data_IF_575795294176
#
_entry.id   IF_575795294176
#
_cell.length_a   1.000
_cell.length_b   1.000
_cell.length_c   1.000
_cell.angle_alpha   90.00
_cell.angle_beta   90.00
_cell.angle_gamma   90.00
#
_symmetry.space_group_name_H-M   'P 1'
#
loop_
_entity.id
_entity.type
_entity.pdbx_description
1 polymer ?
#
# COMPACT_ATOMS: atom_id res chain seq x y z
N UNK A 1 -21.77 -32.86 42.56
CA UNK A 1 -22.85 -32.42 41.52
C UNK A 1 -22.63 -30.80 40.92
N UNK A 2 -22.49 -30.14 40.13
CA UNK A 2 -21.97 -28.88 39.40
C UNK A 2 -20.49 -28.22 39.73
N UNK A 3 -19.70 -28.63 39.28
CA UNK A 3 -18.79 -28.02 38.41
C UNK A 3 -18.31 -28.29 37.18
N UNK A 4 -19.54 -27.67 36.10
CA UNK A 4 -19.23 -27.45 34.81
C UNK A 4 -20.12 -27.06 33.93
N UNK A 5 -19.79 -24.74 34.39
CA UNK A 5 -20.44 -24.27 32.99
C UNK A 5 -19.66 -22.65 33.50
N UNK A 6 -18.44 -22.72 33.06
CA UNK A 6 -18.11 -21.26 32.44
C UNK A 6 -17.31 -20.94 31.12
N UNK A 7 -16.27 -21.89 30.69
CA UNK A 7 -15.47 -21.75 29.72
C UNK A 7 -16.56 -21.54 28.26
N UNK A 8 -17.57 -21.48 28.46
CA UNK A 8 -18.37 -21.20 26.69
C UNK A 8 -18.45 -19.83 26.58
N UNK A 9 -18.63 -18.91 27.38
CA UNK A 9 -18.80 -17.98 26.68
C UNK A 9 -17.80 -16.93 26.57
N UNK A 10 -16.70 -17.55 26.60
CA UNK A 10 -15.35 -16.71 26.03
C UNK A 10 -15.00 -16.44 24.62
N UNK A 11 -15.08 -17.70 23.65
CA UNK A 11 -14.85 -17.70 22.71
C UNK A 11 -15.80 -16.94 21.79
N UNK A 12 -16.97 -16.53 21.95
CA UNK A 12 -17.66 -15.96 20.73
C UNK A 12 -17.40 -14.56 21.13
N UNK A 13 -17.00 -13.93 22.19
CA UNK A 13 -16.92 -12.71 22.28
C UNK A 13 -15.32 -12.62 21.48
N UNK A 14 -14.74 -13.49 21.86
CA UNK A 14 -13.19 -13.25 21.08
C UNK A 14 -13.20 -12.86 19.63
N UNK A 15 -13.92 -13.43 18.65
CA UNK A 15 -14.12 -13.67 17.48
C UNK A 15 -15.02 -12.63 16.79
N UNK A 16 -16.13 -12.19 17.86
CA UNK A 16 -16.33 -10.72 17.76
C UNK A 16 -15.52 -9.47 17.89
N UNK A 17 -14.29 -9.68 18.88
CA UNK A 17 -13.41 -8.65 18.62
C UNK A 17 -12.41 -8.26 17.62
N UNK A 18 -12.31 -9.28 17.00
CA UNK A 18 -11.14 -9.11 15.55
C UNK A 18 -11.69 -8.06 14.55
N UNK A 19 -13.00 -7.82 14.32
CA UNK A 19 -13.67 -7.52 12.89
C UNK A 19 -13.68 -6.29 13.46
N UNK A 20 -13.11 -5.26 12.81
CA UNK A 20 -12.94 -4.03 12.80
C UNK A 20 -14.34 -3.37 11.40
N UNK A 21 -14.18 -2.21 12.02
CA UNK A 21 -15.53 -1.29 11.15
C UNK A 21 -14.48 -1.12 9.72
N UNK A 22 -14.77 -1.32 8.57
CA UNK A 22 -13.81 -0.77 6.88
C UNK A 22 -13.86 0.61 7.65
N UNK A 23 -12.93 1.05 6.59
CA UNK A 23 -11.95 2.26 6.53
C UNK A 23 -12.89 3.20 5.76
N UNK A 24 -13.34 4.19 5.50
CA UNK A 24 -14.31 4.95 5.22
C UNK A 24 -13.46 5.55 3.40
N UNK A 25 -12.25 5.39 3.64
CA UNK A 25 -11.08 5.68 2.28
C UNK A 25 -9.94 5.20 1.92
N UNK A 26 -9.93 4.07 1.23
CA UNK A 26 -8.94 3.32 1.15
C UNK A 26 -8.83 3.18 -0.35
N UNK A 27 -7.53 3.13 -1.15
CA UNK A 27 -7.34 2.27 -2.76
C UNK A 27 -6.62 1.31 -2.43
N UNK A 28 -6.87 0.48 -3.39
CA UNK A 28 -5.94 -0.74 -3.72
C UNK A 28 -5.28 -0.85 -4.80
N UNK A 29 -4.22 -1.09 -5.37
CA UNK A 29 -3.84 -0.95 -5.99
C UNK A 29 -2.79 -2.27 -6.49
N UNK A 30 -2.06 -2.36 -7.96
CA UNK A 30 -0.65 -3.60 -8.03
C UNK A 30 0.45 -2.63 -8.32
N UNK A 31 1.43 -2.98 -7.43
CA UNK A 31 2.39 -2.45 -7.67
C UNK A 31 3.44 -3.38 -8.26
N UNK A 32 3.93 -2.95 -9.67
CA UNK A 32 5.11 -3.65 -9.97
C UNK A 32 6.59 -2.64 -9.84
N UNK A 33 7.08 -3.38 -9.57
CA UNK A 33 8.55 -3.22 -9.86
C UNK A 33 9.85 -3.99 -9.93
N UNK A 34 10.40 -3.40 -10.90
CA UNK A 34 10.97 -3.71 -11.97
C UNK A 34 12.74 -3.23 -11.83
N UNK A 35 13.29 -4.60 -11.31
CA UNK A 35 14.88 -3.81 -11.21
C UNK A 35 15.67 -4.67 -12.36
N UNK A 36 16.60 -3.60 -12.69
CA UNK A 36 17.62 -4.00 -14.05
C UNK A 36 18.17 -4.80 -13.60
N UNK A 37 18.78 -5.23 -14.63
CA UNK A 37 20.51 -5.80 -14.06
C UNK A 37 21.69 -4.89 -13.86
N UNK A 38 21.96 -3.44 -13.36
CA UNK A 38 22.43 -2.54 -12.92
C UNK A 38 21.71 -2.37 -11.47
N UNK A 39 20.78 -3.08 -10.91
CA UNK A 39 19.98 -3.08 -9.65
C UNK A 39 19.27 -1.93 -9.64
N UNK A 40 19.09 -1.18 -10.39
CA UNK A 40 18.31 0.18 -10.56
C UNK A 40 16.77 -0.32 -10.27
N UNK A 41 15.80 0.37 -8.85
CA UNK A 41 14.53 -0.54 -9.33
C UNK A 41 13.39 0.40 -9.87
N UNK A 42 12.38 0.11 -10.79
CA UNK A 42 11.47 1.23 -11.24
C UNK A 42 10.26 1.07 -10.74
N UNK A 43 9.20 1.07 -10.44
CA UNK A 43 7.75 1.77 -10.05
C UNK A 43 6.80 1.93 -10.78
N UNK A 44 5.80 1.29 -11.09
CA UNK A 44 4.45 0.96 -11.98
C UNK A 44 3.39 0.67 -11.29
N UNK A 45 2.56 1.52 -10.78
CA UNK A 45 1.46 1.43 -9.99
C UNK A 45 0.20 1.32 -10.88
N UNK A 46 -0.70 0.01 -10.52
CA UNK A 46 -1.92 0.61 -11.60
C UNK A 46 -2.80 0.26 -10.54
N UNK A 47 -3.98 1.68 -10.89
CA UNK A 47 -4.85 1.63 -9.84
C UNK A 47 -6.06 0.22 -10.50
N UNK A 48 -6.54 -0.19 -9.03
CA UNK A 48 -7.62 -1.37 -9.11
C UNK A 48 -9.15 -0.87 -8.23
N UNK A 49 -9.13 -0.38 -7.16
CA UNK A 49 -10.33 -0.14 -6.63
C UNK A 49 -9.95 0.69 -5.24
N UNK A 50 -11.28 1.50 -5.59
CA UNK A 50 -11.00 2.46 -4.04
C UNK A 50 -12.82 2.04 -3.30
N UNK A 51 -12.82 2.02 -2.27
CA UNK A 51 -13.62 1.69 -1.13
C UNK A 51 -13.80 3.38 -1.08
N UNK A 52 -14.63 3.64 -1.05
CA UNK A 52 -15.71 4.87 -0.28
C UNK A 52 -16.78 4.76 0.19
N UNK A 53 -16.73 4.95 1.57
CA UNK A 53 -17.96 5.06 2.48
C UNK A 53 -18.76 3.55 2.71
N UNK A 54 -17.70 2.78 2.70
CA UNK A 54 -18.48 0.82 2.37
C UNK A 54 -19.03 0.70 0.72
N UNK A 55 -18.48 1.35 -0.35
CA UNK A 55 -18.65 0.95 -1.38
C UNK A 55 -17.49 0.87 -2.21
N UNK A 56 -17.23 -0.38 -3.61
CA UNK A 56 -16.33 -0.39 -4.00
C UNK A 56 -16.64 0.09 -4.79
N UNK A 57 -15.36 1.31 -5.87
CA UNK A 57 -15.53 1.69 -7.16
C UNK A 57 -14.14 1.67 -7.79
N UNK A 58 -14.12 1.43 -9.36
CA UNK A 58 -13.08 1.54 -10.14
C UNK A 58 -12.09 2.75 -9.85
N UNK A 59 -10.88 2.84 -9.36
CA UNK A 59 -10.32 3.64 -9.09
C UNK A 59 -9.45 4.22 -10.15
N UNK A 60 -9.50 3.77 -11.74
CA UNK A 60 -9.21 4.08 -13.01
C UNK A 60 -10.21 5.05 -13.14
N UNK A 61 -10.91 4.93 -12.60
CA UNK A 61 -12.22 6.22 -13.59
C UNK A 61 -12.73 6.88 -12.37
N UNK A 62 -12.76 6.34 -10.67
CA UNK A 62 -12.93 7.49 -9.73
C UNK A 62 -12.41 8.62 -9.26
N UNK A 63 -12.93 9.94 -9.36
CA UNK A 63 -12.84 11.40 -9.30
C UNK A 63 -12.24 11.38 -10.48
N UNK A 64 -12.18 11.05 -11.58
CA UNK A 64 -10.77 11.10 -12.65
C UNK A 64 -10.67 12.63 -13.27
N UNK A 65 -10.21 13.85 -12.65
CA UNK A 65 -10.16 15.15 -12.96
C UNK A 65 -8.82 15.79 -12.86
N UNK A 66 -7.91 16.03 -13.53
CA UNK A 66 -8.05 15.45 -14.70
C UNK A 66 -7.37 13.89 -14.99
N UNK A 67 -7.23 13.21 -14.05
CA UNK A 67 -7.18 11.80 -13.57
C UNK A 67 -7.65 11.22 -12.23
N UNK A 68 -7.10 9.98 -12.02
CA UNK A 68 -7.73 9.32 -10.92
C UNK A 68 -7.60 9.50 -10.06
N UNK A 69 -7.83 9.63 -9.00
CA UNK A 69 -7.81 10.01 -7.48
C UNK A 69 -7.02 9.05 -6.75
N UNK A 70 -6.75 7.53 -7.08
CA UNK A 70 -5.55 7.12 -6.95
C UNK A 70 -4.30 7.20 -7.36
N UNK A 71 -4.08 7.77 -8.13
CA UNK A 71 -3.02 7.93 -9.21
C UNK A 71 -2.26 9.75 -9.03
N UNK A 72 -2.86 10.17 -7.94
CA UNK A 72 -2.38 11.72 -7.52
C UNK A 72 -0.80 11.95 -7.17
N UNK A 73 -0.25 12.68 -7.49
CA UNK A 73 0.94 12.83 -7.51
C UNK A 73 0.80 13.14 -5.76
N UNK A 74 2.23 12.61 -4.96
CA UNK A 74 2.16 12.91 -3.51
C UNK A 74 1.53 11.73 -2.97
N UNK A 75 0.49 10.76 -3.48
CA UNK A 75 -0.47 9.65 -3.01
C UNK A 75 1.00 8.92 -2.89
N UNK A 76 0.86 8.34 -1.41
CA UNK A 76 1.48 7.20 -1.39
C UNK A 76 1.02 5.71 -0.57
N UNK A 77 1.54 4.60 -1.29
CA UNK A 77 1.27 3.09 -1.48
C UNK A 77 2.04 2.86 -0.37
N UNK A 78 0.91 1.62 0.79
CA UNK A 78 2.13 0.63 1.13
C UNK A 78 2.38 -0.14 0.40
N UNK A 79 3.62 -0.79 -0.24
CA UNK A 79 3.55 -1.88 -0.91
C UNK A 79 3.59 -3.19 0.31
N UNK A 80 2.65 -3.83 -0.03
CA UNK A 80 2.85 -5.36 0.69
C UNK A 80 2.16 -6.93 0.42
N UNK A 81 3.14 -7.53 0.83
CA UNK A 81 3.31 -8.92 0.68
C UNK A 81 2.64 -9.73 1.83
N UNK A 82 1.76 -10.65 1.79
CA UNK A 82 1.17 -11.11 2.29
C UNK A 82 0.11 -10.67 3.91
N UNK A 83 -0.58 -9.56 2.94
CA UNK A 83 -0.97 -8.20 4.39
C UNK A 83 0.40 -7.73 5.09
N UNK A 84 1.70 -8.14 4.63
CA UNK A 84 2.58 -7.59 5.64
C UNK A 84 3.66 -6.17 4.78
N UNK A 85 3.78 -4.95 5.78
CA UNK A 85 4.29 -4.33 4.63
C UNK A 85 6.02 -4.40 4.38
N UNK A 86 6.56 -4.27 2.88
CA UNK A 86 7.70 -4.46 2.37
C UNK A 86 8.19 -3.19 1.59
N UNK A 87 7.56 -2.18 1.63
CA UNK A 87 7.85 -0.61 1.23
C UNK A 87 6.83 0.13 0.70
N UNK A 88 7.38 1.24 0.47
CA UNK A 88 6.36 2.37 -0.23
C UNK A 88 6.75 2.81 -1.32
N UNK A 89 5.46 3.28 -2.01
CA UNK A 89 5.97 3.86 -3.51
C UNK A 89 5.28 5.49 -3.41
N UNK A 90 5.77 5.93 -3.65
CA UNK A 90 5.34 7.32 -3.64
C UNK A 90 5.16 8.21 -5.03
N UNK A 91 3.79 8.20 -5.56
CA UNK A 91 3.57 8.68 -6.88
C UNK A 91 3.99 10.01 -7.41
N UNK A 92 4.28 10.10 -8.34
CA UNK A 92 5.26 11.75 -8.70
C UNK A 92 4.34 11.76 -10.44
N UNK A 93 4.13 10.81 -10.91
CA UNK A 93 3.30 10.67 -12.63
C UNK A 93 2.39 9.71 -12.89
N UNK A 94 1.12 10.23 -12.87
CA UNK A 94 0.35 9.55 -13.38
C UNK A 94 -0.44 9.79 -14.57
N UNK A 95 0.02 8.51 -15.59
CA UNK A 95 -0.89 8.59 -16.95
C UNK A 95 -1.58 7.68 -17.53
N UNK A 96 -1.78 7.77 -18.70
CA UNK A 96 -2.52 6.69 -19.66
C UNK A 96 -1.49 6.34 -20.07
N UNK A 97 -1.43 5.10 -20.42
CA UNK A 97 -0.61 4.19 -21.09
C UNK A 97 -1.52 3.04 -21.77
N UNK A 98 -1.25 3.29 -23.19
CA UNK A 98 -1.93 1.69 -23.78
C UNK A 98 -3.62 1.43 -23.60
N UNK A 99 -4.51 2.71 -23.33
CA UNK A 99 -5.80 3.42 -22.62
C UNK A 99 -6.20 3.12 -21.34
N UNK A 100 -5.08 2.89 -20.96
CA UNK A 100 -4.99 2.38 -19.04
C UNK A 100 -4.44 2.98 -18.16
N UNK A 101 -4.95 3.79 -17.16
CA UNK A 101 -4.35 4.60 -16.26
C UNK A 101 -3.33 4.11 -15.72
N UNK A 102 -1.75 3.96 -15.57
CA UNK A 102 -0.69 4.12 -14.78
C UNK A 102 0.02 5.29 -13.87
N UNK A 103 0.64 4.85 -12.71
CA UNK A 103 1.52 5.84 -12.08
C UNK A 103 2.98 4.83 -12.04
N UNK A 104 3.75 6.05 -12.16
CA UNK A 104 5.25 5.71 -11.75
C UNK A 104 5.31 6.77 -11.06
N UNK A 105 6.73 6.49 -9.51
CA UNK A 105 6.73 6.63 -8.32
C UNK A 105 7.86 6.65 -7.94
N UNK A 106 8.30 6.72 -7.05
CA UNK A 106 9.22 6.08 -6.36
C UNK A 106 9.47 5.19 -5.22
N UNK A 107 10.01 4.31 -5.68
CA UNK A 107 9.87 2.98 -4.14
C UNK A 107 11.24 3.18 -3.36
N UNK A 108 11.22 2.88 -1.75
CA UNK A 108 11.42 3.01 -0.57
C UNK A 108 11.44 1.30 0.33
N UNK A 109 12.06 0.85 0.23
CA UNK A 109 11.66 -0.73 1.16
C UNK A 109 11.59 -0.01 2.67
N UNK A 110 10.94 -0.79 3.38
CA UNK A 110 10.81 -1.08 4.83
C UNK A 110 11.93 -0.58 5.35
N UNK A 111 13.03 -0.88 5.14
CA UNK A 111 14.37 -1.27 5.54
C UNK A 111 14.92 0.29 5.42
N UNK A 112 14.92 0.64 4.04
CA UNK A 112 15.72 1.85 4.23
C UNK A 112 14.47 3.26 4.44
N UNK A 113 13.57 3.29 4.94
CA UNK A 113 12.68 3.95 5.53
C UNK A 113 13.33 3.76 7.10
N UNK A 114 12.96 2.82 7.93
CA UNK A 114 13.82 2.35 9.19
C UNK A 114 15.39 3.25 9.39
N UNK A 115 16.03 2.92 7.60
CA UNK A 115 17.60 3.91 7.82
C UNK A 115 17.59 5.61 8.04
N UNK A 116 16.62 5.99 7.27
CA UNK A 116 16.22 7.35 7.08
C UNK A 116 15.95 8.00 8.36
N UNK A 117 17.46 8.87 9.40
CA UNK A 117 17.04 9.63 10.46
C UNK A 117 15.95 10.16 10.18
N UNK A 118 14.93 10.18 11.22
CA UNK A 118 13.94 11.63 11.50
C UNK A 118 14.54 13.16 11.13
N UNK A 119 13.90 13.67 10.58
CA UNK A 119 14.18 15.25 10.48
C UNK A 119 14.69 15.55 11.90
N UNK A 120 15.77 15.87 11.98
CA UNK A 120 16.38 16.53 13.25
C UNK A 120 15.59 18.00 13.25
N UNK A 121 15.28 18.04 14.98
CA UNK A 121 13.83 19.03 15.50
C UNK A 121 14.89 20.45 14.45
N UNK A 122 14.09 21.28 14.26
CA UNK A 122 14.15 22.48 13.83
C UNK A 122 15.30 23.20 14.81
N UNK A 123 16.26 24.09 14.48
CA UNK A 123 17.04 24.57 15.67
C UNK A 123 15.63 25.38 15.87
N UNK A 124 15.32 25.38 17.57
CA UNK A 124 14.76 26.05 18.77
C UNK A 124 15.31 27.73 18.47
N UNK A 125 14.95 28.37 17.39
CA UNK A 125 16.00 29.84 17.80
C UNK A 125 15.45 30.27 19.76
N UNK A 126 16.47 30.31 20.41
CA UNK A 126 15.95 31.02 21.61
C UNK A 126 15.67 32.29 21.91
N UNK A 127 14.77 32.55 21.20
CA UNK A 127 14.62 34.02 20.63
C UNK A 127 13.11 34.55 20.97
N UNK A 128 12.11 34.08 20.72
CA UNK A 128 10.95 34.52 20.89
C UNK A 128 9.96 33.47 21.57
N UNK A 129 9.13 33.49 22.41
CA UNK A 129 7.81 33.31 23.28
C UNK A 129 8.04 32.09 24.62
N UNK A 130 9.38 32.59 25.22
CA UNK A 130 8.67 31.82 26.45
C UNK A 130 8.21 33.25 27.44
N UNK A 131 6.70 32.79 27.74
CA UNK A 131 6.18 33.61 28.89
C UNK A 131 6.87 33.54 30.18
N UNK A 132 7.42 35.03 29.91
CA UNK A 132 7.93 35.27 31.59
C UNK A 132 7.27 35.70 32.78
N UNK A 133 7.04 34.74 33.91
CA UNK A 133 6.23 34.86 34.83
C UNK A 133 6.77 35.87 36.02
N UNK A 134 5.90 37.04 36.18
CA UNK A 134 6.14 38.64 37.23
C UNK A 134 5.81 37.80 38.00
N UNK A 135 6.58 37.71 39.30
CA UNK A 135 6.01 37.27 40.50
C UNK A 135 5.72 38.47 41.49
N UNK A 136 4.61 38.52 41.83
CA UNK A 136 3.92 39.42 42.58
C UNK A 136 4.35 39.44 43.85
N UNK A 137 4.70 40.87 44.12
CA UNK A 137 4.88 40.81 45.85
C UNK A 137 4.47 42.77 46.18
N UNK A 138 3.71 42.61 46.91
CA UNK A 138 2.86 43.83 47.41
C UNK A 138 3.50 45.38 47.86
N UNK A 139 2.57 46.12 47.08
CA UNK A 139 1.76 47.43 48.05
C UNK A 139 1.93 48.16 49.41
N UNK A 140 1.86 49.41 49.31
CA UNK A 140 1.40 50.39 49.54
C UNK A 140 1.88 51.16 49.55
N UNK A 141 0.53 52.96 50.03
CA UNK A 141 -0.46 53.38 49.96
C UNK A 141 -1.07 54.33 49.05
N UNK A 142 -2.47 54.21 48.59
CA UNK A 142 -3.11 54.72 48.22
C UNK A 142 -3.70 56.33 48.50
N UNK A 143 -3.88 57.33 47.65
CA UNK A 143 -4.84 58.91 48.03
C UNK A 143 -5.15 59.08 46.87
N UNK A 144 -6.43 59.35 47.15
CA UNK A 144 -7.81 59.76 46.64
C UNK A 144 -8.17 60.33 45.33
N UNK A 145 -9.24 60.09 44.28
CA UNK A 145 -9.25 60.76 43.14
C UNK A 145 -10.63 62.25 43.89
N UNK A 146 -10.18 63.02 42.52
CA UNK A 146 -11.40 63.76 43.03
C UNK A 146 -11.49 64.32 41.22
N UNK A 147 -13.07 64.70 40.94
CA UNK A 147 -13.92 64.10 39.54
C UNK A 147 -13.79 65.53 38.84
N UNK A 148 -14.54 65.16 37.38
CA UNK A 148 -15.17 66.07 36.55
C UNK A 148 -14.84 66.41 35.39
N UNK A 149 -15.17 67.12 34.02
CA UNK A 149 -16.18 66.20 33.72
C UNK A 149 -16.64 66.89 31.93
N UNK A 150 -17.69 65.80 31.42
CA UNK A 150 -18.03 66.25 30.10
C UNK A 150 -17.43 67.57 29.13
N UNK A 151 -16.71 66.92 27.72
CA UNK A 151 -17.82 67.29 26.66
C UNK A 151 -17.26 66.90 25.88
N UNK A 152 -18.01 66.51 25.03
CA UNK A 152 -17.54 65.98 23.21
C UNK A 152 -18.54 67.30 22.15
N UNK A 153 -17.85 67.23 20.56
CA UNK A 153 -17.27 67.81 19.92
C UNK A 153 -17.12 68.53 19.25
N UNK A 154 -16.12 69.24 18.33
CA UNK A 154 -16.26 70.09 17.37
C UNK A 154 -16.13 69.70 15.79
N UNK A 155 -16.70 69.41 14.88
CA UNK A 155 -16.23 69.43 13.99
C UNK A 155 -15.68 70.64 12.76
N UNK A 156 -14.86 70.23 11.68
CA UNK A 156 -14.74 71.06 10.76
C UNK A 156 -14.38 70.60 9.76
N UNK A 157 -15.30 70.64 8.58
CA UNK A 157 -15.25 70.62 7.16
C UNK A 157 -14.82 71.27 6.10
N UNK A 158 -13.71 71.06 5.40
CA UNK A 158 -14.18 71.76 3.92
C UNK A 158 -12.78 71.13 3.17
N UNK A 159 -13.42 70.03 2.08
CA UNK A 159 -13.37 70.39 1.34
C UNK A 159 -12.51 71.42 0.06
N UNK A 160 -11.85 70.72 -0.87
CA UNK A 160 -11.90 70.32 -2.12
C UNK A 160 -11.85 71.51 -3.30
N UNK A 161 -10.72 71.13 -4.21
CA UNK A 161 -10.72 71.96 -5.24
C UNK A 161 -9.22 71.13 -6.00
N UNK A 162 -9.31 70.49 -7.05
CA UNK A 162 -9.76 70.68 -8.61
C UNK A 162 -8.47 70.61 -9.48
N UNK A 163 -8.57 69.11 -10.22
CA UNK A 163 -7.40 68.87 -11.32
C UNK A 163 -7.44 70.62 -12.25
N UNK A 164 -6.59 70.50 -13.80
CA UNK A 164 -6.03 69.12 -14.22
C UNK A 164 -4.70 69.22 -15.28
N UNK A 165 -4.12 68.03 -15.78
CA UNK A 165 -3.82 68.06 -17.04
C UNK A 165 -2.45 67.29 -17.31
N UNK A 166 -2.62 66.27 -18.33
CA UNK A 166 -1.77 65.70 -19.28
C UNK A 166 -0.10 65.63 -19.13
N UNK A 167 0.46 64.49 -19.95
CA UNK A 167 1.52 63.43 -20.33
C UNK A 167 2.26 64.74 -21.34
N UNK A 168 3.48 64.08 -21.77
CA UNK A 168 4.22 62.99 -21.59
C UNK A 168 5.69 63.19 -21.54
N UNK A 169 6.62 61.74 -21.14
CA UNK A 169 7.83 61.67 -22.18
C UNK A 169 9.32 62.01 -21.23
N UNK A 170 10.47 61.06 -20.87
CA UNK A 170 11.70 61.21 -21.54
C UNK A 170 12.58 61.07 -20.04
N UNK A 171 13.38 59.97 -20.10
CA UNK A 171 14.78 59.91 -20.09
C UNK A 171 15.12 59.37 -18.53
N UNK A 172 15.75 58.73 -18.65
CA UNK A 172 16.93 58.19 -17.59
C UNK A 172 17.73 59.13 -16.33
N UNK A 173 17.74 57.96 -15.40
CA UNK A 173 18.76 58.33 -14.09
C UNK A 173 18.28 57.85 -13.10
N UNK A 174 20.10 57.85 -12.59
CA UNK A 174 20.83 56.16 -11.84
C UNK A 174 20.24 56.35 -10.69
N UNK A 175 19.73 55.22 -9.57
CA UNK A 175 19.95 55.15 -8.39
C UNK A 175 20.65 55.05 -7.54
N UNK A 176 21.37 56.28 -6.68
CA UNK A 176 22.23 56.24 -5.53
C UNK A 176 22.40 54.52 -4.65
N UNK A 177 23.58 54.86 -4.13
CA UNK A 177 23.96 54.03 -3.67
C UNK A 177 23.67 53.57 -2.37
N UNK A 178 22.62 53.21 -1.76
CA UNK A 178 22.23 52.34 -0.45
C UNK A 178 23.30 52.14 0.68
N UNK A 179 23.53 52.48 1.61
CA UNK A 179 24.49 52.60 2.85
C UNK A 179 24.66 51.56 4.09
N UNK A 180 23.43 50.32 3.36
CA UNK A 180 22.86 49.43 4.53
C UNK A 180 23.77 48.09 4.16
N UNK A 181 24.24 47.93 2.95
CA UNK A 181 24.35 46.59 2.67
C UNK A 181 25.54 45.72 3.23
N UNK A 182 25.41 45.14 3.66
CA UNK A 182 26.15 44.35 4.87
C UNK A 182 27.45 43.43 3.83
N UNK A 183 29.00 43.52 4.29
CA UNK A 183 29.91 42.92 3.32
C UNK A 183 30.42 41.60 3.88
N UNK A 184 30.55 40.26 2.90
CA UNK A 184 31.07 39.49 3.34
C UNK A 184 32.67 39.92 3.20
N UNK A 185 33.52 39.37 4.51
CA UNK A 185 34.90 39.38 4.96
C UNK A 185 35.34 37.68 4.64
N UNK A 186 36.29 37.69 4.07
CA UNK A 186 36.84 36.39 3.36
C UNK A 186 38.68 36.63 3.93
N UNK A 187 38.77 35.46 4.50
CA UNK A 187 40.74 35.63 4.70
C UNK A 187 40.88 34.08 4.66
N UNK A 188 41.81 33.85 4.20
CA UNK A 188 43.09 32.93 3.43
C UNK A 188 44.39 33.57 4.33
N UNK A 189 45.57 32.54 3.86
CA UNK A 189 45.41 31.11 4.08
C UNK A 189 46.92 30.47 5.58
N UNK A 190 46.74 29.50 5.15
CA UNK A 190 47.68 28.05 5.60
C UNK A 190 48.49 28.16 7.19
N UNK A 191 48.20 27.65 7.84
CA UNK A 191 49.80 26.25 8.27
C UNK A 191 48.75 25.23 8.72
N UNK A 192 49.30 23.74 8.31
CA UNK A 192 49.41 22.31 9.29
C UNK A 192 51.36 22.49 9.13
N UNK A 193 51.30 21.26 9.97
CA UNK A 193 50.63 19.93 10.54
C UNK A 193 51.45 19.69 11.90
N UNK A 194 50.11 18.55 12.51
CA UNK A 194 50.40 17.46 13.41
C UNK A 194 50.91 17.46 15.09
N UNK A 195 49.97 16.31 15.63
CA UNK A 195 49.21 16.18 16.36
C UNK A 195 49.57 15.81 17.93
N UNK A 196 48.53 15.07 18.97
CA UNK A 196 48.27 14.39 19.79
C UNK A 196 46.51 14.40 20.77
N UNK A 197 46.88 13.48 21.21
CA UNK A 197 46.01 11.99 21.35
C UNK A 197 44.84 11.45 21.50
N UNK A 198 44.29 10.18 21.29
CA UNK A 198 42.92 9.60 21.93
C UNK A 198 43.02 9.78 23.52
N UNK A 199 41.70 9.29 23.87
CA UNK A 199 41.54 9.15 24.98
C UNK A 199 40.13 7.76 24.72
N UNK A 200 40.33 6.88 25.15
CA UNK A 200 39.71 5.67 25.97
C UNK A 200 38.23 6.41 25.85
N UNK A 201 37.32 5.10 26.11
CA UNK A 201 35.96 5.29 26.10
C UNK A 201 35.18 4.78 27.59
N UNK A 202 34.30 5.60 28.02
CA UNK A 202 33.31 5.33 29.34
C UNK A 202 32.52 4.35 29.09
N UNK A 203 32.36 3.44 30.54
CA UNK A 203 31.44 2.38 30.26
C UNK A 203 30.11 2.94 30.92
N UNK A 204 29.19 2.85 29.93
CA UNK A 204 27.51 3.01 30.17
C UNK A 204 26.63 1.96 30.70
N UNK A 205 26.65 1.53 31.90
CA UNK A 205 25.55 0.94 32.47
C UNK A 205 24.53 1.67 32.99
N UNK A 206 23.34 1.37 31.96
CA UNK A 206 21.59 1.62 32.17
C UNK A 206 21.20 0.84 31.56
N UNK A 207 20.23 -0.77 32.12
CA UNK A 207 19.37 -1.69 31.77
C UNK A 207 18.34 -1.09 31.57
N UNK A 208 18.00 -0.64 29.91
CA UNK A 208 16.75 -0.66 29.40
C UNK A 208 16.02 -1.84 29.79
N UNK A 209 14.87 -1.96 30.03
CA UNK A 209 13.94 -3.02 29.43
C UNK A 209 13.69 -3.67 27.88
N UNK A 210 14.00 -4.29 27.45
CA UNK A 210 14.31 -4.88 26.42
C UNK A 210 12.97 -4.83 25.29
N UNK A 211 12.78 -3.61 24.80
CA UNK A 211 10.95 -3.63 23.56
C UNK A 211 11.60 -4.84 23.09
N UNK A 212 9.99 -5.46 22.49
CA UNK A 212 9.93 -6.39 21.79
C UNK A 212 10.42 -6.42 20.03
N UNK A 213 10.98 -7.36 19.98
CA UNK A 213 11.45 -7.28 18.88
C UNK A 213 10.62 -6.85 17.63
N UNK A 214 11.22 -6.13 17.16
CA UNK A 214 10.34 -5.59 15.85
C UNK A 214 9.64 -6.73 14.85
N UNK A 215 8.51 -6.88 14.13
CA UNK A 215 8.02 -7.59 12.93
C UNK A 215 9.05 -7.58 12.21
N UNK A 216 9.79 -9.20 11.73
CA UNK A 216 10.01 -9.12 10.67
C UNK A 216 9.59 -9.26 9.78
N UNK A 217 10.09 -7.61 8.98
CA UNK A 217 9.34 -7.48 7.34
C UNK A 217 9.71 -8.69 6.41
N UNK A 218 9.36 -8.74 5.59
CA UNK A 218 9.87 -9.47 4.50
C UNK A 218 10.78 -8.59 3.24
N UNK A 219 11.89 -9.52 3.19
CA UNK A 219 13.28 -8.95 2.58
C UNK A 219 12.73 -9.00 1.17
N UNK A 220 12.36 -8.00 0.06
CA UNK A 220 12.12 -8.41 -1.14
C UNK A 220 13.52 -8.61 -1.88
N UNK A 221 13.61 -9.82 -2.44
CA UNK A 221 15.40 -10.40 -3.04
C UNK A 221 15.04 -9.50 -3.94
N UNK A 222 16.35 -8.62 -4.54
CA UNK A 222 17.45 -7.95 -5.54
C UNK A 222 17.04 -8.59 -6.51
N UNK A 223 16.77 -9.54 -7.49
CA UNK A 223 16.64 -10.05 -8.73
C UNK A 223 16.57 -9.68 -9.73
N UNK A 224 17.19 -9.19 -10.49
CA UNK A 224 16.70 -9.07 -12.20
C UNK A 224 15.48 -9.66 -12.68
N UNK A 225 14.30 -8.37 -12.72
CA UNK A 225 13.05 -9.13 -13.39
C UNK A 225 12.10 -8.48 -12.56
N UNK A 226 10.92 -8.37 -13.08
CA UNK A 226 9.82 -7.75 -12.45
C UNK A 226 8.98 -8.41 -11.56
N UNK A 227 8.61 -7.82 -10.19
CA UNK A 227 7.74 -8.42 -9.02
C UNK A 227 6.64 -7.43 -8.76
N UNK A 228 5.84 -8.60 -8.58
CA UNK A 228 4.57 -7.70 -8.42
C UNK A 228 3.39 -7.68 -7.34
N UNK A 229 3.40 -7.06 -6.67
CA UNK A 229 2.73 -6.72 -4.91
C UNK A 229 1.63 -6.03 -4.85
N UNK A 230 0.63 -5.77 -3.82
CA UNK A 230 -0.23 -5.52 -3.65
C UNK A 230 0.29 -3.79 -3.08
N UNK A 231 -0.69 -3.44 -3.39
CA UNK A 231 -0.47 -2.19 -2.88
C UNK A 231 -1.72 -1.16 -2.32
N UNK A 232 -1.38 -0.52 -1.01
CA UNK A 232 -2.76 0.29 -0.36
C UNK A 232 -2.10 1.60 0.27
N UNK A 233 -3.27 2.58 -0.06
CA UNK A 233 -3.03 3.88 0.11
C UNK A 233 -4.40 4.12 1.25
N UNK A 234 -3.60 4.71 1.95
CA UNK A 234 -5.39 4.43 3.31
C UNK A 234 -5.01 5.68 4.33
N UNK A 235 -6.10 6.48 4.12
CA UNK A 235 -5.93 7.65 5.55
C UNK A 235 -6.30 7.69 6.75
N UNK A 236 -6.44 6.27 7.02
CA UNK A 236 -6.99 5.68 8.30
C UNK A 236 -5.79 4.80 8.51
N UNK A 237 -5.06 4.85 9.92
CA UNK A 237 -4.25 3.69 10.28
C UNK A 237 -4.86 2.29 10.24
N UNK A 238 -4.32 1.34 9.95
CA UNK A 238 -4.64 0.58 9.38
C UNK A 238 -3.40 -0.86 10.68
N UNK A 239 -3.92 -1.83 10.67
CA UNK A 239 -2.71 -2.93 11.39
C UNK A 239 -2.27 -3.39 9.99
N UNK A 240 -1.29 -3.80 10.14
CA UNK A 240 -0.06 -4.97 9.50
C UNK A 240 -0.46 -6.30 9.81
N UNK A 241 -0.95 -7.11 9.42
CA UNK A 241 -0.80 -8.85 9.80
C UNK A 241 -0.25 -9.61 8.71
N UNK A 242 0.06 -10.85 9.11
CA UNK A 242 0.90 -11.69 7.79
C UNK A 242 -0.58 -12.71 7.80
N UNK A 243 -1.13 -12.84 6.93
CA UNK A 243 -2.18 -13.66 6.06
C UNK A 243 -1.47 -15.03 5.68
N UNK A 244 -0.59 -15.42 5.83
CA UNK A 244 0.64 -16.61 5.47
C UNK A 244 0.15 -17.40 6.80
N UNK A 245 -0.55 -18.82 6.32
CA UNK A 245 -0.72 -19.95 7.06
C UNK A 245 0.81 -20.63 8.00
N UNK A 246 0.85 -21.01 8.98
CA UNK A 246 2.33 -21.43 9.58
C UNK A 246 2.63 -22.69 9.10
N UNK A 247 2.78 -23.59 8.02
CA UNK A 247 2.57 -24.93 8.18
C UNK A 247 3.73 -25.62 9.28
N UNK A 248 3.61 -26.60 9.61
CA UNK A 248 4.65 -27.71 10.33
C UNK A 248 5.08 -28.30 9.44
N UNK A 249 6.32 -28.68 9.59
CA UNK A 249 7.42 -29.87 8.86
C UNK A 249 6.58 -30.58 7.95
N UNK A 250 6.63 -30.83 6.59
CA UNK A 250 5.64 -31.91 5.83
C UNK A 250 4.29 -31.93 5.79
N UNK A 251 3.52 -30.97 7.00
CA UNK A 251 2.53 -31.13 6.67
C UNK A 251 1.65 -30.34 4.97
N UNK A 252 2.41 -29.44 4.86
CA UNK A 252 1.99 -28.19 3.90
C UNK A 252 2.83 -29.40 2.18
N UNK A 253 3.33 -30.59 2.42
CA UNK A 253 3.86 -30.92 1.08
C UNK A 253 2.63 -32.29 1.35
N UNK A 254 2.09 -32.62 2.01
CA UNK A 254 1.00 -33.54 2.05
C UNK A 254 -0.36 -32.88 1.62
N UNK A 255 -0.31 -31.57 1.85
CA UNK A 255 -1.62 -31.13 1.65
C UNK A 255 -1.56 -30.76 -0.06
N UNK A 256 -0.01 -30.37 -0.14
CA UNK A 256 0.15 -30.14 -2.01
C UNK A 256 -0.29 -31.51 -2.37
N UNK A 257 0.25 -32.71 -2.27
CA UNK A 257 -0.17 -33.63 -3.06
C UNK A 257 -1.72 -33.77 -2.89
N UNK A 258 -2.35 -33.91 -1.76
CA UNK A 258 -4.02 -33.66 -1.42
C UNK A 258 -4.84 -32.51 -2.68
N UNK A 259 -4.51 -31.25 -2.95
CA UNK A 259 -4.56 -29.99 -3.61
C UNK A 259 -4.46 -30.79 -5.12
N UNK A 260 -3.47 -31.31 -5.70
CA UNK A 260 -3.10 -31.72 -6.66
C UNK A 260 -3.81 -33.07 -7.33
N UNK A 261 -4.50 -33.97 -6.33
CA UNK A 261 -5.35 -34.86 -6.50
C UNK A 261 -7.25 -34.50 -6.31
N UNK A 262 -7.19 -33.41 -6.13
CA UNK A 262 -8.33 -32.85 -5.86
C UNK A 262 -8.09 -31.92 -7.38
N UNK A 263 -7.50 -31.37 -7.45
CA UNK A 263 -6.95 -30.45 -9.03
C UNK A 263 -7.51 -31.54 -10.22
N UNK A 264 -6.89 -32.12 -10.06
CA UNK A 264 -6.61 -33.25 -11.36
C UNK A 264 -8.32 -34.30 -11.66
N UNK A 265 -8.90 -34.30 -10.36
CA UNK A 265 -10.33 -34.95 -10.27
C UNK A 265 -11.22 -34.03 -11.07
N UNK A 266 -11.08 -32.65 -11.21
CA UNK A 266 -11.77 -32.07 -11.77
C UNK A 266 -11.82 -31.45 -13.00
N UNK A 267 -10.67 -32.17 -13.96
CA UNK A 267 -10.93 -32.17 -15.24
C UNK A 267 -11.74 -33.26 -15.89
N UNK A 268 -12.16 -32.07 -17.38
CA UNK A 268 -12.99 -33.33 -18.05
C UNK A 268 -12.69 -34.34 -18.60
N UNK A 269 -12.92 -35.76 -18.41
CA UNK A 269 -12.52 -37.24 -18.79
C UNK A 269 -11.93 -36.97 -19.86
N UNK A 270 -12.16 -35.87 -20.68
CA UNK A 270 -11.26 -35.79 -22.27
C UNK A 270 -10.19 -35.55 -22.16
N UNK A 271 -9.67 -35.36 -20.23
CA UNK A 271 -8.32 -34.73 -20.38
C UNK A 271 -7.42 -35.79 -19.64
N UNK A 272 -7.90 -37.15 -19.65
CA UNK A 272 -7.13 -38.06 -19.02
C UNK A 272 -5.76 -38.66 -19.67
N UNK A 273 -4.97 -37.44 -19.54
CA UNK A 273 -3.75 -38.03 -20.06
C UNK A 273 -3.20 -38.84 -18.85
N UNK A 274 -2.96 -39.66 -19.19
CA UNK A 274 -2.20 -40.93 -17.64
C UNK A 274 -1.10 -40.22 -16.88
N UNK A 275 -0.78 -39.23 -15.98
CA UNK A 275 -0.45 -39.42 -14.57
C UNK A 275 -0.16 -37.54 -13.89
N UNK A 276 0.05 -37.41 -12.96
CA UNK A 276 -0.06 -36.49 -11.92
C UNK A 276 1.43 -35.93 -12.72
N UNK A 277 2.07 -36.13 -13.36
CA UNK A 277 2.91 -36.00 -14.08
C UNK A 277 2.63 -34.74 -15.67
N UNK A 278 1.53 -34.72 -15.40
CA UNK A 278 1.24 -33.34 -16.77
C UNK A 278 1.03 -31.91 -16.33
N UNK A 279 1.41 -32.07 -14.69
CA UNK A 279 1.17 -30.55 -14.36
C UNK A 279 2.70 -29.44 -14.43
N UNK A 280 2.60 -28.49 -14.87
CA UNK A 280 3.47 -27.75 -14.69
C UNK A 280 3.09 -26.41 -13.95
N UNK A 281 4.20 -25.25 -13.44
CA UNK A 281 3.81 -24.02 -13.16
C UNK A 281 3.01 -23.94 -12.12
N UNK A 282 3.29 -24.97 -11.26
CA UNK A 282 2.42 -25.98 -9.85
C UNK A 282 2.72 -24.19 -8.83
N UNK A 283 1.72 -23.56 -8.74
CA UNK A 283 1.97 -22.66 -7.52
C UNK A 283 0.62 -22.60 -5.93
N UNK A 284 1.60 -23.33 -5.06
CA UNK A 284 0.19 -23.03 -3.69
C UNK A 284 0.46 -22.24 -2.84
N UNK A 285 -0.63 -21.11 -2.16
CA UNK A 285 -0.37 -20.28 -0.88
C UNK A 285 -1.35 -20.87 -0.30
N UNK A 286 -0.76 -20.52 1.12
CA UNK A 286 -1.48 -21.10 1.89
C UNK A 286 -2.11 -19.67 2.93
N UNK A 287 -3.55 -19.50 3.63
CA UNK A 287 -4.10 -18.23 4.09
C UNK A 287 -4.46 -18.33 5.54
N UNK A 288 -4.56 -17.56 6.48
CA UNK A 288 -5.15 -17.51 7.58
C UNK A 288 -6.14 -16.22 7.41
N UNK A 289 -7.40 -16.05 6.19
CA UNK A 289 -7.77 -14.76 6.10
C UNK A 289 -8.62 -14.31 7.33
N UNK A 290 -9.48 -15.06 7.97
CA UNK A 290 -10.51 -15.13 8.68
C UNK A 290 -10.21 -15.17 10.16
N UNK A 291 -8.79 -15.51 10.64
CA UNK A 291 -8.48 -15.46 12.08
C UNK A 291 -9.48 -16.55 12.56
N UNK A 292 -9.68 -17.72 11.85
CA UNK A 292 -9.88 -18.83 11.85
C UNK A 292 -9.37 -20.09 11.84
N UNK A 293 -7.95 -20.07 11.88
CA UNK A 293 -6.65 -20.77 11.87
C UNK A 293 -7.06 -21.86 11.12
N UNK A 294 -7.91 -21.93 10.27
CA UNK A 294 -7.75 -22.78 8.97
C UNK A 294 -7.22 -22.08 7.79
N UNK A 295 -6.45 -23.19 7.27
CA UNK A 295 -5.45 -23.30 6.03
C UNK A 295 -6.73 -22.77 5.40
N UNK A 296 -6.89 -21.45 3.78
CA UNK A 296 -7.47 -20.95 2.73
C UNK A 296 -5.91 -21.31 1.81
N UNK A 297 -6.40 -22.28 0.92
CA UNK A 297 -5.01 -22.59 0.29
C UNK A 297 -5.71 -22.68 -1.36
N UNK A 298 -4.84 -21.35 -2.11
CA UNK A 298 -4.90 -21.38 -3.25
C UNK A 298 -3.94 -21.81 -4.19
N UNK A 299 -4.38 -22.98 -5.13
CA UNK A 299 -3.37 -24.23 -5.99
C UNK A 299 -3.96 -23.15 -7.62
N UNK A 300 -2.52 -23.42 -8.28
CA UNK A 300 -2.87 -22.74 -9.20
C UNK A 300 -2.16 -23.81 -10.05
N UNK A 301 -2.10 -24.24 -11.57
CA UNK A 301 -1.78 -24.57 -12.34
C UNK A 301 -1.71 -25.38 -13.66
N UNK A 302 -0.81 -25.65 -14.70
CA UNK A 302 -0.77 -25.27 -15.94
C UNK A 302 -0.91 -27.00 -16.76
N UNK A 303 -1.67 -27.35 -17.70
CA UNK A 303 -1.35 -28.67 -18.38
C UNK A 303 -0.52 -28.40 -19.87
N UNK A 304 0.27 -28.00 -20.06
CA UNK A 304 1.06 -27.28 -21.12
C UNK A 304 0.50 -28.39 -22.36
N UNK A 305 0.26 -27.44 -23.70
CA UNK A 305 -1.10 -27.51 -24.75
C UNK A 305 -0.70 -28.85 -25.38
N UNK A 306 -1.62 -30.06 -25.62
CA UNK A 306 -1.67 -31.01 -26.72
C UNK A 306 -2.39 -30.62 -28.17
N UNK A 307 -1.97 -31.06 -29.13
CA UNK A 307 -2.56 -30.79 -30.22
C UNK A 307 -4.01 -31.68 -30.05
N UNK A 308 -5.14 -31.30 -30.05
CA UNK A 308 -6.13 -32.16 -30.07
C UNK A 308 -6.83 -32.04 -31.76
N UNK A 309 -6.47 -33.55 -32.55
CA UNK A 309 -7.33 -34.12 -33.32
C UNK A 309 -8.54 -33.91 -33.69
N UNK A 310 -9.23 -32.84 -34.37
CA UNK A 310 -10.65 -33.60 -34.24
C UNK A 310 -10.74 -34.26 -35.02
N UNK A 311 -11.19 -35.27 -35.04
CA UNK A 311 -12.08 -36.72 -35.38
C UNK A 311 -11.42 -37.39 -36.82
N UNK A 312 -10.35 -38.16 -37.12
CA UNK A 312 -9.62 -38.98 -38.32
C UNK A 312 -9.25 -38.14 -39.49
N UNK A 313 -9.15 -36.81 -39.70
CA UNK A 313 -8.88 -35.81 -40.31
C UNK A 313 -7.44 -35.41 -39.96
N UNK A 314 -6.30 -35.53 -40.73
CA UNK A 314 -5.02 -35.24 -40.88
C UNK A 314 -4.67 -33.80 -40.82
N UNK A 315 -5.15 -32.95 -40.08
CA UNK A 315 -5.15 -31.71 -39.78
C UNK A 315 -4.40 -31.68 -38.41
N UNK A 316 -3.49 -30.78 -38.68
CA UNK A 316 -2.88 -30.38 -37.22
C UNK A 316 -3.82 -29.58 -36.69
N UNK A 317 -3.83 -30.28 -35.37
CA UNK A 317 -5.09 -29.85 -33.96
C UNK A 317 -4.37 -28.64 -33.92
N UNK A 318 -5.54 -27.70 -32.78
CA UNK A 318 -4.91 -26.50 -32.43
C UNK A 318 -4.43 -27.28 -30.92
N UNK A 319 -3.86 -26.55 -30.84
CA UNK A 319 -2.53 -26.58 -29.83
C UNK A 319 -3.28 -25.43 -28.88
N UNK A 320 -3.47 -26.46 -27.32
CA UNK A 320 -4.93 -26.28 -26.62
C UNK A 320 -3.67 -26.60 -25.03
N UNK A 321 -3.58 -25.32 -24.40
CA UNK A 321 -2.75 -25.46 -23.09
C UNK A 321 -4.31 -25.22 -22.32
N UNK A 322 -3.93 -25.87 -21.15
CA UNK A 322 -5.01 -25.33 -19.82
C UNK A 322 -4.60 -25.18 -18.42
N UNK A 323 -5.43 -24.39 -18.13
CA UNK A 323 -5.37 -23.45 -16.74
C UNK A 323 -5.98 -24.10 -15.37
N UNK A 324 -5.69 -24.24 -14.47
CA UNK A 324 -6.46 -24.86 -13.22
C UNK A 324 -6.34 -23.85 -12.07
N UNK A 325 -7.20 -23.16 -11.80
CA UNK A 325 -7.34 -22.24 -10.47
C UNK A 325 -7.70 -23.02 -9.33
N UNK A 326 -7.34 -23.41 -8.28
CA UNK A 326 -8.27 -24.26 -7.19
C UNK A 326 -8.47 -23.28 -5.59
N UNK A 327 -9.56 -23.12 -5.07
CA UNK A 327 -9.48 -22.51 -3.86
C UNK A 327 -10.07 -23.54 -3.33
N UNK A 328 -9.49 -23.92 -1.86
CA UNK A 328 -10.18 -25.11 -0.87
C UNK A 328 -9.76 -24.51 0.19
N UNK A 329 -10.20 -24.96 1.50
CA UNK A 329 -9.94 -24.69 2.86
C UNK A 329 -9.97 -25.70 3.65
N UNK A 330 -9.34 -25.74 4.73
CA UNK A 330 -8.69 -27.47 5.08
C UNK A 330 -9.84 -27.58 6.38
N UNK A 331 -10.47 -28.44 6.38
CA UNK A 331 -11.07 -28.91 7.86
C UNK A 331 -10.39 -29.06 8.72
N UNK A 332 -11.43 -29.60 9.96
CA UNK A 332 -10.74 -29.75 11.29
C UNK A 332 -9.41 -31.20 11.34
N UNK A 333 -9.37 -31.97 10.08
CA UNK A 333 -8.64 -32.97 9.66
C UNK A 333 -7.65 -32.88 8.83
N UNK A 334 -7.60 -31.53 8.59
CA UNK A 334 -6.59 -31.16 7.63
C UNK A 334 -6.62 -31.61 6.03
N UNK A 335 -8.04 -31.84 5.88
CA UNK A 335 -8.03 -32.61 4.27
C UNK A 335 -8.81 -31.10 3.65
N UNK A 336 -8.22 -30.89 2.26
CA UNK A 336 -9.22 -29.49 1.80
C UNK A 336 -10.39 -29.83 1.05
N UNK A 337 -10.88 -28.93 1.49
CA UNK A 337 -12.52 -28.72 0.86
C UNK A 337 -12.67 -27.83 -0.33
N UNK A 338 -12.99 -28.02 -1.07
CA UNK A 338 -12.93 -26.89 -2.61
C UNK A 338 -13.95 -26.15 -2.43
N UNK A 339 -13.68 -24.64 -2.54
CA UNK A 339 -14.68 -24.02 -2.28
C UNK A 339 -14.75 -23.18 -3.81
N UNK A 340 -13.82 -22.91 -4.67
CA UNK A 340 -13.90 -22.36 -5.81
C UNK A 340 -13.76 -23.16 -6.98
N UNK A 341 -13.49 -23.43 -7.96
CA UNK A 341 -12.81 -23.81 -9.25
C UNK A 341 -12.73 -23.00 -10.34
N UNK A 342 -11.83 -22.44 -11.12
CA UNK A 342 -12.21 -22.12 -12.45
C UNK A 342 -10.86 -23.14 -12.92
N UNK A 343 -11.12 -24.14 -14.69
CA UNK A 343 -10.25 -24.68 -15.40
C UNK A 343 -10.99 -23.93 -16.74
N UNK A 344 -10.05 -23.43 -17.36
CA UNK A 344 -9.80 -22.85 -18.23
C UNK A 344 -8.96 -23.22 -19.79
N UNK A 345 -8.88 -22.75 -20.71
CA UNK A 345 -8.19 -23.47 -21.64
C UNK A 345 -7.91 -22.73 -22.85
N UNK A 346 -6.40 -22.29 -23.56
CA UNK A 346 -6.08 -21.23 -24.40
C UNK A 346 -6.78 -20.76 -25.69
N UNK A 347 -8.03 -21.64 -26.20
CA UNK A 347 -8.83 -21.44 -26.76
C UNK A 347 -10.53 -20.73 -26.06
N UNK A 348 -10.25 -20.78 -25.03
CA UNK A 348 -11.46 -20.47 -24.49
C UNK A 348 -11.60 -18.95 -23.38
N UNK A 349 -10.68 -18.59 -23.59
CA UNK A 349 -10.26 -17.01 -22.55
C UNK A 349 -11.28 -15.90 -22.74
N UNK A 350 -11.91 -16.19 -23.86
CA UNK A 350 -13.35 -14.80 -23.95
C UNK A 350 -14.24 -15.53 -23.12
N UNK A 351 -14.28 -16.37 -23.04
CA UNK A 351 -15.59 -17.36 -22.56
C UNK A 351 -15.02 -17.44 -20.94
N UNK A 352 -14.46 -17.95 -20.49
CA UNK A 352 -14.22 -18.27 -19.05
C UNK A 352 -12.42 -17.90 -18.82
N UNK A 353 -12.14 -16.49 -18.03
CA UNK A 353 -10.53 -15.87 -18.51
C UNK A 353 -9.94 -16.89 -17.36
N UNK A 354 -8.36 -16.69 -17.74
CA UNK A 354 -7.50 -17.15 -16.62
C UNK A 354 -7.46 -16.46 -15.89
N UNK A 355 -7.37 -17.30 -14.46
CA UNK A 355 -7.26 -16.38 -13.16
C UNK A 355 -5.47 -16.66 -13.05
N UNK A 356 -5.09 -15.71 -12.68
CA UNK A 356 -3.38 -15.63 -12.21
C UNK A 356 -3.64 -14.71 -10.64
N UNK A 357 -3.24 -15.62 -9.54
CA UNK A 357 -3.33 -15.46 -8.47
C UNK A 357 -2.26 -14.29 -7.56
N UNK A 358 -2.60 -13.20 -7.24
CA UNK A 358 -1.77 -12.12 -6.82
C UNK A 358 -1.15 -11.95 -5.37
N UNK A 359 -2.04 -12.11 -4.27
CA UNK A 359 -1.94 -11.92 -3.16
C UNK A 359 -3.40 -11.60 -2.36
N UNK A 360 -3.20 -12.48 -0.83
CA UNK A 360 -3.87 -11.53 0.14
C UNK A 360 -4.21 -10.72 0.25
N UNK A 361 -4.94 -10.01 0.87
CA UNK A 361 -4.91 -8.18 1.09
C UNK A 361 -6.71 -7.89 1.67
N UNK A 362 -6.16 -7.16 2.18
CA UNK A 362 -7.08 -6.73 3.04
C UNK A 362 -7.87 -5.30 2.40
N UNK A 363 -8.92 -6.01 1.70
CA UNK A 363 -9.11 -4.66 0.73
C UNK A 363 -10.30 -3.10 1.43
N UNK A 364 -10.95 -3.72 2.71
CA UNK A 364 -11.34 -2.63 3.37
C UNK A 364 -11.04 -2.42 4.29
N UNK A 365 -10.19 -2.88 5.36
CA UNK A 365 -9.34 -2.00 6.41
C UNK A 365 -10.15 -2.97 7.70
N UNK A 366 -11.01 -3.75 7.34
CA UNK A 366 -11.59 -4.78 8.53
C UNK A 366 -11.14 -5.32 9.17
N UNK A 367 -9.36 -5.60 8.77
CA UNK A 367 -8.54 -6.93 8.74
C UNK A 367 -8.84 -8.36 8.71
N UNK A 368 -10.12 -8.46 7.72
CA UNK A 368 -9.74 -9.91 6.53
C UNK A 368 -9.18 -9.55 5.78
N UNK A 369 -8.69 -10.88 5.35
CA UNK A 369 -7.79 -11.29 3.89
C UNK A 369 -9.01 -11.70 3.01
N UNK A 370 -8.69 -10.96 1.66
CA UNK A 370 -9.57 -11.18 0.12
C UNK A 370 -8.59 -11.65 -0.72
N UNK A 371 -8.25 -12.38 -1.61
CA UNK A 371 -8.20 -12.58 -2.47
C UNK A 371 -7.44 -12.17 -3.90
N UNK A 372 -6.74 -11.28 -3.85
CA UNK A 372 -6.62 -10.53 -5.49
C UNK A 372 -6.25 -11.30 -6.47
N UNK A 373 -6.59 -11.17 -8.08
CA UNK A 373 -6.49 -11.96 -8.77
C UNK A 373 -6.50 -11.19 -10.20
N UNK A 374 -5.44 -11.11 -11.30
CA UNK A 374 -5.32 -10.72 -12.54
C UNK A 374 -6.50 -11.78 -13.91
N UNK A 375 -7.12 -11.39 -14.39
CA UNK A 375 -7.86 -12.11 -15.28
C UNK A 375 -7.43 -11.71 -16.33
N UNK A 376 -6.84 -12.75 -17.57
CA UNK A 376 -6.22 -12.60 -18.94
C UNK A 376 -7.62 -13.55 -19.52
N UNK A 377 -8.15 -12.76 -20.54
CA UNK A 377 -9.21 -13.29 -21.46
C UNK A 377 -7.95 -13.17 -23.18
N UNK A 378 -8.63 -13.17 -23.61
CA UNK A 378 -7.71 -13.29 -25.34
C UNK A 378 -6.75 -12.57 -25.49
N UNK A 379 -7.28 -11.09 -25.35
CA UNK A 379 -6.67 -10.00 -26.05
C UNK A 379 -6.70 -8.60 -24.53
N UNK A 380 -7.33 -9.36 -23.78
CA UNK A 380 -7.81 -8.31 -22.56
C UNK A 380 -7.39 -8.81 -20.70
N UNK A 381 -7.15 -7.71 -20.12
CA UNK A 381 -7.14 -8.37 -18.51
C UNK A 381 -7.71 -7.56 -18.04
N UNK A 382 -8.05 -7.96 -16.74
CA UNK A 382 -9.14 -7.24 -15.68
C UNK A 382 -8.85 -7.83 -14.46
N UNK A 383 -8.94 -7.04 -12.89
CA UNK A 383 -8.98 -7.41 -11.78
C UNK A 383 -10.12 -7.79 -11.13
N UNK A 384 -10.04 -8.51 -10.27
CA UNK A 384 -10.75 -9.23 -9.59
C UNK A 384 -10.65 -9.68 -7.73
N UNK A 385 -11.15 -9.61 -6.99
CA UNK A 385 -11.54 -9.66 -5.60
C UNK A 385 -12.40 -10.46 -5.05
N UNK A 386 -11.45 -11.64 -4.82
CA UNK A 386 -12.48 -12.38 -4.03
C UNK A 386 -13.28 -12.80 -2.47
N UNK A 387 -13.77 -12.38 -2.01
CA UNK A 387 -13.94 -12.50 -0.41
C UNK A 387 -14.21 -13.91 0.01
N UNK A 388 -13.48 -14.85 1.50
CA UNK A 388 -13.55 -16.32 1.32
C UNK A 388 -14.44 -16.23 2.34
N UNK A 389 -15.65 -16.85 2.57
CA UNK A 389 -16.14 -17.08 3.75
C UNK A 389 -16.24 -19.14 3.87
N UNK A 390 -16.58 -19.36 5.31
CA UNK A 390 -16.23 -20.63 5.47
C UNK A 390 -16.75 -21.94 4.23
N UNK A 391 -17.69 -21.88 3.52
CA UNK A 391 -18.05 -22.71 2.37
C UNK A 391 -18.20 -22.20 1.23
N UNK A 392 -18.08 -20.76 0.82
CA UNK A 392 -18.18 -20.13 -0.61
C UNK A 392 -17.00 -18.96 -0.46
N UNK A 393 -17.01 -18.64 -2.06
CA UNK A 393 -16.53 -17.45 -2.58
C UNK A 393 -16.90 -16.36 -3.09
N UNK A 394 -17.37 -15.16 -2.49
CA UNK A 394 -18.25 -13.82 -2.88
C UNK A 394 -16.97 -12.93 -4.34
N UNK A 395 -17.72 -13.27 -4.98
CA UNK A 395 -16.85 -11.90 -5.53
C UNK A 395 -17.41 -10.30 -5.07
N UNK A 396 -16.18 -10.23 -4.53
CA UNK A 396 -16.19 -8.63 -3.84
C UNK A 396 -16.29 -7.13 -4.80
N UNK A 397 -15.48 -7.41 -5.75
CA UNK A 397 -14.94 -6.51 -6.65
C UNK A 397 -14.51 -6.96 -7.82
N UNK A 398 -14.74 -6.25 -8.87
CA UNK A 398 -14.22 -6.43 -10.44
C UNK A 398 -14.41 -5.21 -11.14
N UNK A 399 -13.02 -4.95 -11.69
CA UNK A 399 -12.43 -4.04 -12.15
C UNK A 399 -12.38 -3.87 -13.52
N UNK A 400 -12.51 -2.46 -14.28
CA UNK A 400 -12.90 -1.69 -15.81
C UNK A 400 -11.46 -3.50 -16.40
N UNK A 401 -12.32 -3.66 -17.64
CA UNK A 401 -10.88 -4.34 -18.55
C UNK A 401 -10.10 -3.56 -19.51
N UNK A 402 -8.45 -4.12 -19.55
CA UNK A 402 -7.88 -3.17 -19.73
C UNK A 402 -7.22 -4.21 -21.21
N UNK A 403 -6.81 -3.56 -22.16
CA UNK A 403 -6.41 -3.67 -23.24
C UNK A 403 -4.81 -4.54 -23.30
N UNK A 404 -4.71 -5.69 -23.57
CA UNK A 404 -3.35 -6.51 -23.34
C UNK A 404 -2.25 -6.12 -25.04
N UNK A 405 -2.73 -5.37 -25.83
CA UNK A 405 -2.40 -4.68 -26.89
C UNK A 405 -1.97 -3.35 -26.53
#
# INVERSE_FOLDING_TARGET
MCILVVCVGLAAAAQVYQHRNAHKLRATGLLELTTDNSGNVTSRIIPITILDNGRFYDASIYQSRPRPMALGNGVVYEAQKSGVAVGYVTIYTGERAQGSWIATGRWQSVTQVAATPPPAPAPVNPGDDRPILHRGGEQQPAQPPQPQDNNRPVLQRKNLDSEPSAQPEGSAGEPQEDSDRPVLRRRTPASEPNPSPSPTPAPNSSTQPAQPPAPLHPRLPMTPGTQTLVAISDAQPGENRSFEYPWRPGEEQQLQAKMMKLALAQLPDESSLPNQRGLTNITMRSFDLDLSNEAVVVFQAEIPGAYLTKGNKAAPGKFISRYIMLIARTDAEGNPQRLAISVTDSSQLDIAPRLEFIDAVDVDGDGLGELLFREYGADQKSYIIYGIGHGTVTKVFEGATQSLK
#
